data_IF_706942825422
#
_entry.id   IF_706942825422
#
_cell.length_a   1.000
_cell.length_b   1.000
_cell.length_c   1.000
_cell.angle_alpha   90.00
_cell.angle_beta   90.00
_cell.angle_gamma   90.00
#
_symmetry.space_group_name_H-M   'P 1'
#
loop_
_entity.id
_entity.type
_entity.pdbx_description
1 polymer ?
#
# COMPACT_ATOMS: atom_id res chain seq x y z
N UNK A 1 -10.73 -9.21 4.35
CA UNK A 1 -9.47 -9.20 4.85
C UNK A 1 -9.06 -7.91 6.31
N UNK A 2 -8.51 -7.83 7.00
CA UNK A 2 -8.09 -6.31 7.74
C UNK A 2 -7.28 -5.84 7.18
N UNK A 3 -7.21 -4.56 6.06
CA UNK A 3 -5.69 -3.92 5.44
C UNK A 3 -5.70 -2.54 6.03
N UNK A 4 -4.30 -2.58 6.64
CA UNK A 4 -4.19 -1.10 7.05
C UNK A 4 -3.16 -0.36 5.31
N UNK A 5 -3.51 0.81 4.71
CA UNK A 5 -3.21 1.47 3.83
C UNK A 5 -2.66 2.42 4.14
N UNK A 6 -0.95 2.79 4.14
CA UNK A 6 -0.57 3.30 4.67
C UNK A 6 0.16 4.28 3.25
N UNK A 7 -0.16 5.87 3.73
CA UNK A 7 0.45 6.90 2.31
C UNK A 7 -0.61 7.21 1.70
N UNK A 8 -1.39 8.30 1.76
CA UNK A 8 -2.86 8.80 1.25
C UNK A 8 -3.05 9.77 0.40
N UNK A 9 -1.78 9.58 -0.48
CA UNK A 9 -2.32 10.13 -1.68
C UNK A 9 -2.99 9.81 -2.38
N UNK A 10 -2.65 9.96 -4.34
CA UNK A 10 -3.39 9.33 -4.95
C UNK A 10 -3.36 7.77 -5.10
N UNK A 11 -2.27 6.91 -5.08
CA UNK A 11 -2.45 6.01 -5.03
C UNK A 11 -3.37 5.29 -3.49
N UNK A 12 -2.85 5.70 -2.41
CA UNK A 12 -3.23 5.05 -1.22
C UNK A 12 -4.80 5.35 -1.43
N UNK A 13 -5.35 6.81 -1.56
CA UNK A 13 -6.62 6.93 -1.66
C UNK A 13 -7.40 5.75 -2.85
N UNK A 14 -7.20 5.61 -3.85
CA UNK A 14 -7.75 4.61 -4.53
C UNK A 14 -7.96 3.41 -4.09
N UNK A 15 -6.37 2.95 -3.69
CA UNK A 15 -6.52 1.25 -3.31
C UNK A 15 -7.15 1.22 -1.67
N UNK A 16 -7.31 2.34 -0.93
CA UNK A 16 -8.21 2.35 0.44
C UNK A 16 -9.96 1.82 -0.20
N UNK A 17 -9.65 2.96 -1.09
CA UNK A 17 -11.50 3.04 -1.96
C UNK A 17 -11.81 1.85 -2.38
N UNK A 18 -10.88 0.99 -3.23
CA UNK A 18 -11.12 -0.24 -4.01
C UNK A 18 -11.19 -1.46 -3.09
N UNK A 19 -10.42 -1.55 -2.23
CA UNK A 19 -10.45 -2.42 -1.63
C UNK A 19 -11.65 -2.65 -0.45
N UNK A 20 -11.98 -1.29 0.00
CA UNK A 20 -13.42 -1.27 1.04
C UNK A 20 -14.67 -1.29 -0.02
N UNK A 21 -14.51 -1.41 -1.38
CA UNK A 21 -15.85 -2.08 -2.49
C UNK A 21 -15.76 -3.15 -2.77
N UNK A 22 -14.95 -4.19 -1.85
CA UNK A 22 -14.41 -5.13 -2.68
C UNK A 22 -14.90 -5.92 -0.97
N UNK A 23 -15.07 -5.29 0.12
CA UNK A 23 -16.00 -5.85 1.20
C UNK A 23 -14.45 -6.61 2.35
N UNK A 24 -13.31 -5.57 2.33
CA UNK A 24 -12.35 -5.87 3.18
C UNK A 24 -12.49 -4.87 4.51
N UNK A 25 -12.13 -5.04 5.59
CA UNK A 25 -11.90 -4.07 6.44
C UNK A 25 -10.60 -3.12 6.53
N UNK A 26 -10.80 -1.94 5.68
CA UNK A 26 -9.68 -0.76 5.61
C UNK A 26 -9.60 0.20 6.38
N UNK A 27 -8.41 0.59 6.82
CA UNK A 27 -7.86 1.23 7.70
C UNK A 27 -6.92 2.57 7.08
N UNK A 28 -7.45 3.34 6.11
CA UNK A 28 -6.36 4.10 5.63
C UNK A 28 -5.52 5.24 6.58
N UNK A 29 -4.05 5.15 6.68
CA UNK A 29 -3.48 5.82 7.90
C UNK A 29 -2.21 6.91 6.98
N UNK A 30 -2.18 8.22 7.70
CA UNK A 30 -1.26 8.67 7.10
C UNK A 30 -0.45 9.53 8.01
N UNK A 31 0.44 9.71 8.37
CA UNK A 31 1.28 10.81 9.57
C UNK A 31 0.69 12.44 9.07
N UNK A 32 0.48 12.45 7.71
CA UNK A 32 0.11 14.00 7.69
C UNK A 32 -1.70 13.77 8.38
N UNK A 33 -1.37 14.42 9.18
CA UNK A 33 -3.16 14.98 9.89
C UNK A 33 -3.77 16.13 9.12
N UNK A 34 -2.91 16.50 8.23
CA UNK A 34 -3.95 17.40 7.15
C UNK A 34 -4.82 16.21 6.15
N UNK A 35 -3.77 15.73 5.76
CA UNK A 35 -4.59 14.56 5.12
C UNK A 35 -5.95 13.44 5.54
N UNK A 36 -5.42 12.98 6.54
CA UNK A 36 -6.46 12.36 7.02
C UNK A 36 -7.87 13.74 7.77
N UNK A 37 -7.50 15.11 8.59
CA UNK A 37 -8.79 15.47 8.23
C UNK A 37 -9.24 15.80 6.94
N UNK A 38 -8.94 15.86 5.77
CA UNK A 38 -9.49 16.29 4.76
C UNK A 38 -10.45 15.01 4.39
N UNK A 39 -9.81 13.60 4.20
CA UNK A 39 -10.67 12.58 3.85
C UNK A 39 -11.52 12.10 4.62
N UNK A 40 -11.79 12.40 6.10
CA UNK A 40 -12.64 12.13 7.13
C UNK A 40 -13.75 13.32 6.52
N UNK A 41 -13.59 14.19 5.90
CA UNK A 41 -14.55 15.57 5.43
C UNK A 41 -14.78 15.11 3.99
N UNK A 42 -14.79 14.29 3.20
CA UNK A 42 -14.90 14.15 1.83
C UNK A 42 -13.90 14.55 1.30
N UNK A 43 -12.90 15.56 1.23
CA UNK A 43 -12.29 15.96 1.14
C UNK A 43 -11.01 14.99 0.42
N UNK A 44 -10.38 14.91 -0.98
CA UNK A 44 -9.84 14.23 -2.44
C UNK A 44 -8.51 14.81 -1.93
N UNK A 45 -7.13 14.07 -2.02
CA UNK A 45 -6.05 14.67 -2.13
C UNK A 45 -6.10 14.98 -3.78
N UNK A 46 -6.72 14.22 -4.44
CA UNK A 46 -6.91 14.51 -6.01
C UNK A 46 -7.95 14.14 -6.70
N UNK A 47 -8.34 14.59 -8.13
CA UNK A 47 -9.77 14.24 -7.84
C UNK A 47 -9.34 13.13 -9.15
N UNK A 48 -10.32 12.06 -8.79
CA UNK A 48 -10.52 10.92 -9.72
C UNK A 48 -12.02 10.46 -9.62
N UNK A 49 -12.27 10.11 -11.24
CA UNK A 49 -13.30 10.20 -11.47
C UNK A 49 -14.14 8.87 -10.39
N UNK A 50 -15.57 8.76 -9.87
CA UNK A 50 -15.88 7.76 -9.34
C UNK A 50 -15.27 7.88 -7.68
N UNK A 51 -13.71 7.83 -7.39
CA UNK A 51 -13.35 7.29 -5.93
C UNK A 51 -14.17 8.05 -4.34
N UNK A 52 -14.48 9.32 -5.01
CA UNK A 52 -15.52 9.91 -3.61
C UNK A 52 -16.22 9.49 -3.08
N UNK A 53 -17.21 8.99 -4.25
CA UNK A 53 -18.57 7.80 -3.64
C UNK A 53 -18.02 6.48 -3.04
N UNK A 54 -17.06 6.40 -4.01
CA UNK A 54 -16.53 4.59 -3.48
C UNK A 54 -16.59 4.98 -1.63
N UNK A 55 -15.62 6.26 -1.61
CA UNK A 55 -14.91 6.61 -0.13
C UNK A 55 -16.25 6.69 0.81
N UNK A 56 -17.22 7.74 0.35
CA UNK A 56 -18.56 7.98 0.97
C UNK A 56 -19.57 6.42 1.31
N UNK A 57 -19.29 5.85 0.33
CA UNK A 57 -19.97 4.31 0.63
C UNK A 57 -18.90 3.78 1.46
N UNK A 58 -17.91 3.27 1.78
CA UNK A 58 -17.58 2.29 2.87
C UNK A 58 -16.96 3.07 4.08
N UNK A 59 -17.52 4.47 4.02
CA UNK A 59 -17.29 4.94 5.42
C UNK A 59 -18.52 4.94 6.00
N UNK A 60 -19.63 5.09 5.57
CA UNK A 60 -21.35 4.70 5.84
C UNK A 60 -21.19 3.28 6.02
N UNK A 61 -21.00 2.17 5.01
CA UNK A 61 -21.06 0.76 5.62
C UNK A 61 -19.95 0.47 6.96
N UNK A 62 -19.31 1.60 7.36
CA UNK A 62 -17.93 0.87 8.38
C UNK A 62 -16.77 0.36 8.54
N UNK A 63 -16.63 -0.23 6.78
CA UNK A 63 -15.33 -0.62 6.38
C UNK A 63 -14.16 0.01 5.83
N UNK A 64 -14.20 1.56 5.67
CA UNK A 64 -13.46 2.08 5.69
C UNK A 64 -13.05 3.07 6.66
N UNK A 65 -12.21 3.55 7.06
CA UNK A 65 -12.41 4.42 7.81
C UNK A 65 -10.51 5.25 7.70
N UNK A 66 -10.15 6.21 8.62
CA UNK A 66 -9.42 7.04 8.36
C UNK A 66 -8.56 7.31 9.51
N UNK A 67 -7.62 7.39 10.08
CA UNK A 67 -6.89 8.00 11.29
C UNK A 67 -5.33 8.03 11.31
N UNK A 68 -4.97 9.35 11.96
CA UNK A 68 -3.58 9.73 12.53
C UNK A 68 -3.05 8.64 13.24
N UNK A 69 -3.47 8.04 13.65
CA UNK A 69 -3.28 7.00 15.22
C UNK A 69 -2.52 6.10 14.49
N UNK A 70 -1.08 5.85 14.29
CA UNK A 70 -0.66 4.62 13.68
C UNK A 70 -0.70 3.11 14.46
N UNK A 71 -0.77 3.71 15.76
CA UNK A 71 -1.26 1.97 16.72
C UNK A 71 -2.83 1.51 16.44
N UNK A 72 -3.78 2.62 16.21
CA UNK A 72 -5.20 2.14 15.82
C UNK A 72 -5.13 1.43 14.35
N UNK A 73 -4.39 2.30 13.27
CA UNK A 73 -3.94 1.93 11.72
C UNK A 73 -3.89 0.47 11.49
N UNK A 74 -2.47 -0.03 12.60
CA UNK A 74 -2.29 -1.15 12.66
C UNK A 74 -2.57 -2.54 13.12
N UNK A 75 -3.81 -2.56 14.28
CA UNK A 75 -3.99 -3.04 15.22
C UNK A 75 -4.76 -4.07 14.26
N UNK A 76 -4.36 -5.53 14.56
CA UNK A 76 -4.96 -6.62 13.64
C UNK A 76 -4.63 -6.72 12.12
N UNK A 77 -3.82 -5.73 11.48
CA UNK A 77 -4.13 -5.66 9.86
C UNK A 77 -3.42 -6.92 9.78
N UNK A 78 -3.93 -7.35 8.72
CA UNK A 78 -3.33 -8.63 8.09
C UNK A 78 -1.86 -8.34 7.14
N UNK A 79 -2.41 -7.04 6.54
CA UNK A 79 -0.98 -6.89 5.34
C UNK A 79 -1.36 -5.12 5.76
N UNK A 80 -0.02 -4.44 5.96
CA UNK A 80 0.27 -3.09 5.56
C UNK A 80 0.62 -2.84 4.31
N UNK A 81 0.35 -1.91 3.64
CA UNK A 81 -0.24 -1.43 2.22
C UNK A 81 0.70 -0.50 2.09
N UNK A 82 1.99 -0.09 1.95
CA UNK A 82 2.66 1.35 1.35
C UNK A 82 2.28 1.67 -0.04
N UNK A 83 1.41 3.24 0.03
CA UNK A 83 1.51 3.77 -0.75
C UNK A 83 1.60 5.23 -1.15
N UNK A 84 2.84 5.55 -0.78
CA UNK A 84 3.78 6.28 -0.76
C UNK A 84 3.93 6.97 -2.13
N UNK A 85 3.24 7.92 -2.63
CA UNK A 85 4.32 8.50 -4.07
C UNK A 85 5.59 8.86 -3.29
N UNK A 86 6.79 8.58 -4.09
CA UNK A 86 8.10 8.97 -3.65
C UNK A 86 8.16 10.28 -4.23
N UNK A 87 8.41 11.27 -2.73
CA UNK A 87 8.54 12.69 -3.13
C UNK A 87 10.10 12.66 -3.84
N UNK A 88 10.01 14.03 -5.06
CA UNK A 88 10.68 14.44 -5.89
C UNK A 88 11.19 15.66 -5.48
N UNK A 89 12.60 15.91 -5.27
CA UNK A 89 13.20 17.55 -5.52
C UNK A 89 13.36 18.23 -6.68
N UNK A 90 13.43 18.96 -6.70
CA UNK A 90 13.60 20.42 -7.88
C UNK A 90 14.39 19.75 -8.86
N UNK A 91 15.56 18.66 -8.23
CA UNK A 91 16.48 17.82 -9.21
C UNK A 91 16.05 16.62 -9.45
N UNK A 92 14.95 16.83 -9.87
CA UNK A 92 13.80 15.06 -9.81
C UNK A 92 14.37 13.70 -9.44
N UNK A 93 15.12 14.68 -8.19
CA UNK A 93 15.84 13.44 -7.68
C UNK A 93 14.78 12.98 -6.31
N UNK A 94 14.33 11.61 -6.13
CA UNK A 94 13.61 10.68 -5.42
C UNK A 94 14.16 10.92 -4.49
N UNK A 95 13.27 11.20 -3.21
CA UNK A 95 13.27 11.14 -1.57
C UNK A 95 13.26 9.64 -1.60
N UNK A 96 13.11 8.91 -1.47
CA UNK A 96 13.32 7.30 -1.04
C UNK A 96 14.02 6.98 0.71
N UNK A 97 14.55 8.03 0.78
CA UNK A 97 15.22 7.90 2.50
C UNK A 97 13.62 8.18 3.61
N UNK A 98 12.69 9.21 2.72
CA UNK A 98 11.28 9.78 3.11
C UNK A 98 10.70 7.84 3.27
N UNK A 99 10.33 7.49 2.14
CA UNK A 99 9.19 6.26 2.10
C UNK A 99 10.13 5.31 3.33
N UNK A 100 11.24 5.09 3.13
CA UNK A 100 11.65 4.01 4.33
C UNK A 100 11.53 4.00 5.40
N UNK A 101 11.84 5.85 5.68
CA UNK A 101 11.73 6.70 7.45
C UNK A 101 10.54 6.20 8.06
N UNK A 102 9.08 6.67 6.91
CA UNK A 102 7.64 6.49 7.46
C UNK A 102 7.38 5.03 7.58
N UNK A 103 8.02 3.85 6.71
CA UNK A 103 7.97 2.48 6.84
C UNK A 103 8.64 1.82 8.63
N UNK A 104 9.64 2.81 8.45
CA UNK A 104 10.20 2.21 9.54
C UNK A 104 9.56 2.54 11.28
N UNK A 105 8.86 3.78 11.50
CA UNK A 105 8.34 4.34 12.35
C UNK A 105 7.48 2.96 12.61
N UNK A 106 6.52 2.74 11.79
CA UNK A 106 5.45 1.64 11.73
C UNK A 106 5.31 0.26 12.38
N UNK A 107 6.74 -0.58 11.35
CA UNK A 107 7.06 -1.70 11.52
C UNK A 107 7.04 -2.33 13.29
N UNK A 108 7.70 -1.53 14.42
CA UNK A 108 7.72 -1.75 15.86
C UNK A 108 5.89 -2.06 15.82
N UNK A 109 5.37 -1.53 15.62
CA UNK A 109 3.72 -1.39 16.17
C UNK A 109 3.08 -2.76 14.86
N UNK A 110 3.67 -3.36 14.20
CA UNK A 110 3.15 -4.67 13.49
C UNK A 110 2.46 -5.19 14.44
N UNK A 111 1.82 -5.83 14.09
CA UNK A 111 1.51 -7.35 14.43
C UNK A 111 2.38 -8.80 13.82
N UNK A 112 2.54 -9.75 14.80
CA UNK A 112 3.54 -11.09 14.18
C UNK A 112 2.46 -11.42 12.85
N UNK A 113 3.55 -11.83 11.92
CA UNK A 113 2.96 -12.28 10.70
C UNK A 113 2.58 -11.74 9.41
N UNK A 114 2.33 -10.21 9.82
CA UNK A 114 1.81 -9.30 9.26
C UNK A 114 2.72 -9.14 7.91
N UNK A 115 1.58 -9.09 6.69
CA UNK A 115 2.78 -8.92 5.42
C UNK A 115 2.88 -7.32 5.04
N UNK A 116 3.55 -6.63 4.19
CA UNK A 116 3.88 -5.23 4.77
C UNK A 116 4.11 -5.17 2.76
N UNK A 117 3.49 -4.92 2.08
CA UNK A 117 2.92 -5.58 0.69
C UNK A 117 4.15 -3.58 0.26
N UNK A 118 4.62 -3.25 -0.47
CA UNK A 118 5.08 -2.01 -1.45
C UNK A 118 4.58 -1.88 -2.08
N UNK A 119 3.66 -0.54 -2.93
CA UNK A 119 3.57 -0.22 -3.99
C UNK A 119 4.54 0.88 -4.48
N UNK A 120 4.73 1.74 -3.25
CA UNK A 120 6.13 2.95 -3.72
C UNK A 120 6.85 2.86 -4.79
N UNK A 121 7.03 3.29 -5.32
CA UNK A 121 8.45 3.59 -6.25
C UNK A 121 9.77 3.39 -5.99
N UNK A 122 10.71 2.55 -5.71
CA UNK A 122 11.61 2.60 -4.34
C UNK A 122 12.40 1.57 -6.12
N UNK A 123 14.05 2.34 -5.69
CA UNK A 123 15.32 1.29 -6.07
C UNK A 123 15.00 -0.20 -6.03
N UNK A 124 15.67 -0.76 -6.39
CA UNK A 124 15.86 -2.04 -6.50
C UNK A 124 17.04 -2.58 -5.61
N UNK A 125 16.26 -3.46 -4.22
CA UNK A 125 16.83 -3.79 -3.26
C UNK A 125 16.39 -2.65 -2.14
N UNK A 126 15.40 -1.40 -2.37
CA UNK A 126 14.93 -1.00 -1.28
C UNK A 126 13.95 -1.83 -0.13
N UNK A 127 13.49 -3.18 -0.34
CA UNK A 127 12.72 -3.63 -0.16
C UNK A 127 13.65 -4.73 1.37
N UNK A 128 15.06 -4.79 0.45
CA UNK A 128 16.13 -5.69 1.30
C UNK A 128 16.43 -4.63 2.26
N UNK A 129 16.69 -3.34 2.18
CA UNK A 129 16.87 -2.58 3.07
C UNK A 129 15.85 -2.57 4.55
N UNK A 130 14.64 -2.45 4.22
CA UNK A 130 13.48 -2.70 5.34
C UNK A 130 13.45 -3.38 5.88
N UNK A 131 13.79 -4.94 5.03
CA UNK A 131 14.03 -6.24 6.03
C UNK A 131 14.93 -6.25 6.80
N UNK A 132 16.46 -5.85 6.38
CA UNK A 132 17.69 -5.04 7.49
C UNK A 132 16.83 -4.78 8.61
N UNK A 133 16.59 -3.86 8.33
CA UNK A 133 16.46 -2.66 9.48
C UNK A 133 14.94 -3.39 10.55
N UNK A 134 13.66 -4.10 9.87
CA UNK A 134 12.95 -5.03 10.91
C UNK A 134 13.36 -6.04 11.67
N UNK A 135 14.84 -6.94 10.81
CA UNK A 135 15.50 -8.22 11.54
C UNK A 135 16.84 -7.27 12.77
N UNK A 136 16.82 -5.27 12.87
CA UNK A 136 17.37 -5.34 13.24
C UNK A 136 16.48 -4.84 14.44
N UNK A 137 15.19 -3.84 14.14
CA UNK A 137 14.82 -3.13 15.34
C UNK A 137 13.42 -3.70 15.93
N UNK A 138 12.74 -4.67 15.15
CA UNK A 138 12.13 -5.67 15.77
C UNK A 138 12.53 -7.01 15.44
N UNK A 139 13.56 -7.71 15.98
CA UNK A 139 14.08 -9.22 15.80
C UNK A 139 13.22 -10.07 16.32
N UNK A 140 12.06 -10.04 17.25
CA UNK A 140 11.20 -10.89 17.68
C UNK A 140 9.69 -10.83 17.18
N UNK A 141 9.45 -10.60 15.58
CA UNK A 141 8.91 -10.57 14.79
C UNK A 141 9.00 -11.34 13.47
N UNK A 142 8.15 -11.71 12.61
CA UNK A 142 7.99 -12.75 11.93
C UNK A 142 7.34 -11.78 10.78
N UNK A 143 7.96 -11.09 10.15
CA UNK A 143 7.28 -10.01 9.05
C UNK A 143 7.91 -10.41 7.72
N UNK A 144 6.75 -10.01 6.86
CA UNK A 144 7.12 -10.36 5.47
C UNK A 144 6.82 -9.22 4.46
N UNK A 145 7.80 -8.97 3.57
CA UNK A 145 8.12 -8.58 2.80
C UNK A 145 7.76 -8.29 1.46
N UNK A 146 7.07 -7.92 0.67
CA UNK A 146 6.52 -8.02 -0.96
C UNK A 146 6.60 -6.60 -1.58
N UNK A 147 6.49 -6.98 -2.86
CA UNK A 147 6.89 -5.54 -3.41
C UNK A 147 5.45 -6.04 -4.69
N UNK A 148 4.45 -4.90 -5.38
CA UNK A 148 3.70 -5.21 -5.91
C UNK A 148 3.87 -3.52 -6.95
N UNK A 149 4.82 -3.56 -7.99
CA UNK A 149 4.75 -2.19 -8.46
C UNK A 149 3.45 -1.85 -9.46
N UNK A 150 2.95 -1.04 -8.74
CA UNK A 150 1.76 -0.24 -9.39
C UNK A 150 1.77 0.87 -10.79
N UNK A 151 0.42 0.66 -11.50
CA UNK A 151 0.45 1.50 -13.00
C UNK A 151 -0.59 2.19 -12.88
N UNK A 152 -1.25 2.90 -12.14
CA UNK A 152 -2.33 4.07 -11.94
C UNK A 152 -2.09 5.28 -12.75
N UNK A 153 -3.08 5.12 -13.54
CA UNK A 153 -3.04 6.63 -14.35
C UNK A 153 -4.28 7.52 -13.94
N UNK A 154 -3.86 8.64 -13.71
CA UNK A 154 -4.95 9.74 -13.26
C UNK A 154 -6.22 9.69 -14.05
N UNK A 155 -7.36 9.97 -13.91
CA UNK A 155 -8.48 9.49 -14.52
C UNK A 155 -9.23 8.30 -14.62
N UNK A 156 -8.43 7.25 -14.53
CA UNK A 156 -8.57 5.91 -15.10
C UNK A 156 -8.05 4.83 -13.86
N UNK A 157 -7.50 5.59 -13.00
CA UNK A 157 -6.96 4.73 -11.57
C UNK A 157 -8.21 3.46 -11.15
N UNK A 158 -9.08 3.85 -10.46
CA UNK A 158 -10.32 2.63 -10.37
C UNK A 158 -10.71 1.61 -11.27
N UNK A 159 -11.00 2.21 -12.61
CA UNK A 159 -10.80 0.87 -14.11
C UNK A 159 -9.70 0.35 -13.95
N UNK A 160 -8.35 0.77 -13.73
CA UNK A 160 -7.13 -0.27 -13.64
C UNK A 160 -6.75 -1.08 -12.41
N UNK A 161 -7.24 -0.43 -11.30
CA UNK A 161 -7.27 -0.98 -10.12
C UNK A 161 -7.91 -2.30 -10.05
N UNK A 162 -9.70 -2.04 -10.27
CA UNK A 162 -10.16 -3.27 -9.97
C UNK A 162 -10.15 -4.14 -11.29
N UNK A 163 -9.73 -4.06 -13.02
CA UNK A 163 -10.05 -4.89 -13.85
C UNK A 163 -8.41 -4.41 -14.19
N UNK A 164 -6.92 -4.91 -13.86
CA UNK A 164 -6.18 -5.31 -14.21
C UNK A 164 -5.86 -6.05 -15.12
N UNK A 165 -5.08 -6.09 -16.07
CA UNK A 165 -4.78 -7.04 -16.96
C UNK A 165 -3.79 -8.22 -16.62
N UNK A 166 -3.20 -8.09 -15.31
CA UNK A 166 -2.40 -8.92 -14.58
C UNK A 166 -1.78 -7.90 -13.52
N UNK A 167 -1.63 -8.40 -12.20
CA UNK A 167 -0.57 -7.71 -11.13
C UNK A 167 0.26 -8.03 -11.20
N UNK A 168 1.53 -7.78 -10.72
CA UNK A 168 3.22 -8.18 -10.50
C UNK A 168 3.87 -7.90 -9.12
N UNK A 169 3.68 -9.45 -9.13
CA UNK A 169 3.63 -9.79 -6.95
C UNK A 169 5.44 -10.32 -6.48
N UNK A 170 5.94 -9.39 -6.11
CA UNK A 170 7.52 -9.48 -5.85
C UNK A 170 7.42 -10.45 -4.58
N UNK A 171 7.62 -11.34 -4.20
CA UNK A 171 7.65 -12.30 -2.83
C UNK A 171 8.93 -13.09 -2.48
N UNK A 172 9.20 -13.20 -1.36
CA UNK A 172 10.71 -14.30 -0.95
C UNK A 172 10.06 -15.30 -0.31
N UNK A 173 8.74 -15.66 0.16
CA UNK A 173 8.71 -16.96 1.08
C UNK A 173 6.89 -17.10 0.33
N UNK A 174 6.79 -18.14 -0.10
CA UNK A 174 5.94 -18.98 -0.30
C UNK A 174 4.70 -18.75 0.54
N UNK A 175 4.82 -18.76 1.61
CA UNK A 175 3.77 -18.23 2.89
C UNK A 175 2.86 -17.21 2.54
N UNK A 176 3.75 -16.02 2.14
CA UNK A 176 2.64 -14.65 1.80
C UNK A 176 2.03 -15.26 0.73
N UNK A 177 1.92 -15.89 0.03
CA UNK A 177 1.39 -16.13 -1.48
C UNK A 177 -0.52 -16.44 -0.98
N UNK A 178 -0.82 -17.36 0.05
CA UNK A 178 -2.20 -17.36 0.12
C UNK A 178 -2.59 -16.25 0.68
N UNK A 179 -2.16 -15.45 1.36
CA UNK A 179 -2.92 -14.00 1.89
C UNK A 179 -2.92 -13.09 0.76
N UNK A 180 -1.85 -13.28 0.09
CA UNK A 180 -2.22 -11.74 -1.30
C UNK A 180 -2.92 -12.57 -2.48
N UNK A 181 -3.06 -13.89 -2.51
CA UNK A 181 -4.15 -14.16 -3.25
C UNK A 181 -5.64 -14.18 -2.80
N UNK A 182 -6.08 -14.20 -1.73
CA UNK A 182 -6.98 -13.17 -0.37
C UNK A 182 -6.99 -12.55 -0.78
N UNK A 183 -6.53 -11.17 -0.97
CA UNK A 183 -5.80 -9.63 -1.04
C UNK A 183 -6.69 -9.69 -2.53
N UNK A 184 -6.23 -10.06 -3.01
CA UNK A 184 -6.49 -9.46 -4.58
C UNK A 184 -7.85 -10.42 -5.77
N UNK A 185 -8.73 -11.18 -4.75
CA UNK A 185 -9.76 -11.80 -4.99
C UNK A 185 -10.72 -10.98 -5.27
N UNK A 186 -11.57 -11.24 -6.06
CA UNK A 186 -12.63 -10.32 -7.19
C UNK A 186 -11.81 -9.21 -7.82
N UNK A 187 -10.60 -8.98 -7.54
CA UNK A 187 -9.52 -8.35 -8.62
C UNK A 187 -9.43 -8.78 -9.95
N UNK A 188 -8.24 -9.59 -9.40
CA UNK A 188 -7.70 -10.74 -10.95
C UNK A 188 -7.41 -11.96 -10.15
N UNK A 189 -7.28 -13.36 -11.20
CA UNK A 189 -6.47 -14.30 -11.01
C UNK A 189 -5.01 -14.81 -11.80
N UNK A 190 -4.96 -13.03 -12.34
CA UNK A 190 -3.57 -12.69 -12.93
C UNK A 190 -2.82 -12.58 -12.37
N UNK A 191 -2.00 -12.68 -11.13
CA UNK A 191 -1.05 -12.33 -10.35
C UNK A 191 0.13 -13.34 -11.52
N UNK A 192 1.17 -12.75 -11.64
CA UNK A 192 2.34 -12.75 -12.15
C UNK A 192 3.71 -12.61 -11.14
N UNK A 193 4.06 -13.92 -10.43
CA UNK A 193 4.67 -14.34 -9.69
C UNK A 193 5.99 -14.03 -9.52
N UNK A 194 6.81 -13.45 -9.09
CA UNK A 194 8.54 -13.28 -8.81
C UNK A 194 9.06 -12.74 -8.23
N UNK A 195 10.62 -12.87 -8.08
CA UNK A 195 11.32 -12.15 -6.67
C UNK A 195 11.09 -10.99 -6.98
N UNK A 196 11.38 -10.24 -5.36
CA UNK A 196 11.38 -9.17 -4.62
C UNK A 196 12.13 -8.09 -6.10
N UNK A 197 13.40 -8.59 -6.41
CA UNK A 197 14.15 -8.05 -6.85
C UNK A 197 13.83 -7.09 -8.30
N UNK A 198 12.82 -8.40 -8.66
CA UNK A 198 12.59 -8.41 -9.98
C UNK A 198 11.26 -7.80 -10.10
N UNK A 199 10.51 -7.54 -9.30
CA UNK A 199 9.20 -6.79 -9.17
C UNK A 199 9.92 -5.32 -9.01
N UNK A 200 10.58 -4.82 -8.14
CA UNK A 200 10.90 -3.82 -8.06
C UNK A 200 11.72 -3.29 -9.53
N UNK A 201 12.31 -3.99 -9.51
CA UNK A 201 13.12 -3.82 -11.58
C UNK A 201 11.86 -3.22 -12.66
N UNK A 202 11.24 -3.88 -12.97
CA UNK A 202 9.45 -3.88 -13.62
C UNK A 202 8.84 -2.40 -13.59
N UNK A 203 9.09 -1.59 -12.69
CA UNK A 203 8.63 -0.28 -12.27
C UNK A 203 9.89 0.64 -13.25
N UNK A 204 10.83 0.22 -13.12
CA UNK A 204 11.72 1.31 -14.10
C UNK A 204 11.84 1.01 -15.37
N UNK A 205 11.32 -0.53 -15.55
CA UNK A 205 11.50 -0.85 -17.03
C UNK A 205 10.29 -0.63 -18.14
N UNK A 206 8.84 -0.19 -17.14
CA UNK A 206 7.64 0.28 -17.33
C UNK A 206 8.15 1.61 -17.76
N UNK A 207 8.80 2.16 -17.17
CA UNK A 207 8.77 3.86 -17.33
C UNK A 207 9.98 4.35 -18.45
N UNK A 208 10.80 3.39 -18.86
CA UNK A 208 12.00 3.46 -19.72
C UNK A 208 11.27 3.86 -20.90
#
# INVERSE_FOLDING_TARGET
MRVCVQGLWHLGSVTAGCLASLGHDVTGFDFDNQTIANLQKGTLPVSEPGLKALIEDGVTEGNLRFTENVRDAVSDAQVLWVTYDTPVDDDDQANVSFVLQEIRKTLPLLEDNTIILVSSQLPVGSIRQLEEIALKECPDKELSFCCSPENLRLGKALGVFLHPDRVIMGIRHEEARDVLCELFEGITENIVWMSVESAEMTKHAINA
#
